data_IF_355955670033
#
_entry.id   IF_355955670033
#
_cell.length_a   1.000
_cell.length_b   1.000
_cell.length_c   1.000
_cell.angle_alpha   90.00
_cell.angle_beta   90.00
_cell.angle_gamma   90.00
#
_symmetry.space_group_name_H-M   'P 1'
#
loop_
_entity.id
_entity.type
_entity.pdbx_description
1 polymer ?
#
# COMPACT_ATOMS: atom_id res chain seq x y z
N UNK A 1 -11.92 -13.37 -3.78
CA UNK A 1 -12.84 -13.24 -4.32
C UNK A 1 -13.31 -12.62 -3.25
N UNK A 2 -13.42 -13.19 -1.95
CA UNK A 2 -14.37 -12.58 -0.50
C UNK A 2 -13.98 -11.27 -0.55
N UNK A 3 -13.11 -10.85 -0.30
CA UNK A 3 -12.41 -9.33 0.15
C UNK A 3 -12.88 -8.45 -1.08
N UNK A 4 -13.20 -8.82 -2.46
CA UNK A 4 -13.73 -8.09 -3.31
C UNK A 4 -15.05 -7.90 -3.07
N UNK A 5 -15.40 -9.26 -3.10
CA UNK A 5 -17.34 -8.89 -2.83
C UNK A 5 -17.35 -7.91 -1.24
N UNK A 6 -17.14 -8.06 -0.05
CA UNK A 6 -17.08 -7.07 1.10
C UNK A 6 -16.71 -5.68 0.67
N UNK A 7 -15.68 -5.62 -0.27
CA UNK A 7 -15.55 -4.26 -0.74
C UNK A 7 -16.66 -3.63 -1.51
N UNK A 8 -16.87 -4.32 -2.73
CA UNK A 8 -18.64 -4.21 -3.05
C UNK A 8 -19.38 -3.49 -2.17
N UNK A 9 -19.81 -4.50 -1.24
CA UNK A 9 -21.19 -4.39 -0.30
C UNK A 9 -20.50 -3.08 0.99
N UNK A 10 -19.43 -2.76 0.91
CA UNK A 10 -19.20 -1.19 1.80
C UNK A 10 -19.76 0.05 1.22
N UNK A 11 -19.58 0.15 -0.24
CA UNK A 11 -20.24 1.22 -1.65
C UNK A 11 -21.48 1.12 -1.16
N UNK A 12 -22.63 0.60 -0.57
CA UNK A 12 -23.90 1.29 0.51
C UNK A 12 -23.63 2.16 1.51
N UNK A 13 -22.27 2.01 1.86
CA UNK A 13 -22.17 3.23 2.77
C UNK A 13 -21.22 4.34 2.27
N UNK A 14 -21.51 5.56 2.65
CA UNK A 14 -20.78 6.83 2.65
C UNK A 14 -19.51 6.48 2.03
N UNK A 15 -19.21 6.84 0.57
CA UNK A 15 -18.07 6.31 -0.50
C UNK A 15 -17.85 7.53 -0.98
N UNK A 16 -16.89 8.40 -0.77
CA UNK A 16 -15.76 9.59 -0.74
C UNK A 16 -14.54 9.40 -1.07
N UNK A 17 -14.07 9.09 -1.95
CA UNK A 17 -12.31 9.38 -2.15
C UNK A 17 -11.68 10.25 -1.21
N UNK A 18 -10.95 10.70 -0.78
CA UNK A 18 -9.83 11.60 -0.16
C UNK A 18 -9.52 11.81 -1.49
N UNK A 19 -8.31 13.37 -0.98
CA UNK A 19 -7.52 13.70 -2.09
C UNK A 19 -6.83 13.36 -2.75
N UNK A 20 -5.77 12.41 -2.30
CA UNK A 20 -4.99 11.41 -3.04
C UNK A 20 -5.60 10.61 -4.09
N UNK A 21 -6.46 9.98 -3.69
CA UNK A 21 -7.60 9.03 -4.39
C UNK A 21 -8.18 9.65 -5.40
N UNK A 22 -8.43 11.14 -5.74
CA UNK A 22 -9.35 11.80 -6.52
C UNK A 22 -8.36 12.76 -7.58
N UNK A 23 -6.99 12.97 -6.82
CA UNK A 23 -6.13 13.09 -8.00
C UNK A 23 -5.77 11.89 -8.72
N UNK A 24 -5.63 10.49 -8.58
CA UNK A 24 -5.50 9.66 -9.37
C UNK A 24 -6.23 9.34 -10.10
N UNK A 25 -7.88 9.75 -9.68
CA UNK A 25 -8.58 9.25 -10.80
C UNK A 25 -8.62 10.70 -11.78
N UNK A 26 -8.45 12.13 -11.93
CA UNK A 26 -8.31 12.72 -12.41
C UNK A 26 -7.18 12.49 -13.42
N UNK A 27 -5.71 11.80 -12.75
CA UNK A 27 -4.76 12.05 -13.98
C UNK A 27 -5.37 10.73 -14.93
N UNK A 28 -5.99 9.62 -13.79
CA UNK A 28 -6.09 8.62 -14.92
C UNK A 28 -6.85 8.91 -16.28
N UNK A 29 -8.20 9.99 -15.84
CA UNK A 29 -8.96 10.42 -17.36
C UNK A 29 -8.29 11.33 -18.14
N UNK A 30 -7.19 12.16 -17.67
CA UNK A 30 -6.23 12.59 -18.15
C UNK A 30 -5.37 12.40 -19.19
N UNK A 31 -4.74 11.03 -18.63
CA UNK A 31 -3.98 10.21 -19.46
C UNK A 31 -5.07 9.40 -20.64
N UNK A 32 -6.17 9.19 -20.35
CA UNK A 32 -7.26 8.39 -21.12
C UNK A 32 -8.07 9.65 -22.39
N UNK A 33 -7.34 10.93 -22.47
CA UNK A 33 -7.21 12.06 -22.91
C UNK A 33 -6.00 12.87 -23.67
N UNK A 34 -5.03 12.61 -23.49
CA UNK A 34 -3.65 12.19 -23.68
C UNK A 34 -3.22 13.97 -23.04
N UNK A 35 -3.64 14.27 -22.06
CA UNK A 35 -3.49 15.63 -21.70
C UNK A 35 -3.06 15.69 -20.20
N UNK A 36 -2.39 15.10 -19.60
CA UNK A 36 -1.98 14.39 -18.10
C UNK A 36 -1.14 16.01 -17.31
N UNK A 37 -2.02 16.48 -16.52
CA UNK A 37 -0.83 17.26 -15.95
C UNK A 37 -0.93 17.12 -14.07
N UNK A 38 0.38 16.86 -14.08
CA UNK A 38 0.93 16.27 -12.31
C UNK A 38 1.05 17.56 -11.54
N UNK A 39 0.97 19.16 -12.45
CA UNK A 39 1.32 19.71 -11.31
C UNK A 39 0.95 20.78 -10.73
N UNK A 40 -0.48 19.79 -10.46
CA UNK A 40 -1.60 20.20 -9.35
C UNK A 40 -2.15 19.49 -8.22
N UNK A 41 -1.37 17.90 -8.56
CA UNK A 41 -1.50 16.80 -7.62
C UNK A 41 -0.57 16.61 -6.35
N UNK A 42 -1.15 15.67 -5.70
CA UNK A 42 0.24 14.97 -4.28
C UNK A 42 1.45 14.40 -5.25
N UNK A 43 1.91 13.66 -4.47
CA UNK A 43 2.88 12.03 -4.88
C UNK A 43 2.46 11.33 -6.00
N UNK A 44 3.03 11.36 -7.03
CA UNK A 44 2.50 10.43 -8.43
C UNK A 44 2.57 8.71 -7.39
N UNK A 45 1.25 8.10 -8.18
CA UNK A 45 1.58 6.79 -7.74
C UNK A 45 1.34 5.92 -9.03
N UNK A 46 2.44 5.04 -9.43
CA UNK A 46 1.85 4.75 -10.48
C UNK A 46 1.01 3.62 -10.92
N UNK A 47 0.84 2.42 -9.41
CA UNK A 47 -0.54 1.29 -9.50
C UNK A 47 -1.56 2.20 -9.75
N UNK A 48 -2.02 3.04 -8.40
CA UNK A 48 -3.45 3.66 -8.74
C UNK A 48 -3.69 4.79 -10.36
N UNK A 49 -3.16 4.79 -10.33
CA UNK A 49 -3.16 5.48 -12.24
C UNK A 49 -3.07 3.94 -13.29
N UNK A 50 -2.59 3.53 -12.84
CA UNK A 50 -2.64 2.27 -14.17
C UNK A 50 -4.38 1.70 -14.04
N UNK A 51 -4.78 2.01 -12.89
CA UNK A 51 -5.83 1.03 -12.35
C UNK A 51 -7.14 2.46 -12.86
N UNK A 52 -6.86 3.62 -12.48
CA UNK A 52 -7.95 4.60 -12.77
C UNK A 52 -8.07 4.86 -14.25
N UNK A 53 -6.86 4.68 -14.80
CA UNK A 53 -6.45 4.79 -16.46
C UNK A 53 -8.15 4.06 -17.36
N UNK A 54 -7.96 2.98 -17.42
CA UNK A 54 -9.42 2.37 -17.76
C UNK A 54 -10.73 2.55 -16.86
N UNK A 55 -10.23 2.91 -15.38
CA UNK A 55 -11.33 3.17 -14.60
C UNK A 55 -12.46 4.37 -15.57
N UNK A 56 -11.75 5.39 -15.95
CA UNK A 56 -12.32 6.66 -16.34
C UNK A 56 -13.35 6.70 -17.46
N UNK A 57 -13.17 5.37 -17.99
CA UNK A 57 -14.57 5.05 -19.56
C UNK A 57 -15.46 4.87 -18.91
N UNK A 58 -15.80 4.59 -17.58
CA UNK A 58 -17.39 4.21 -16.77
C UNK A 58 -17.85 5.68 -16.10
N UNK A 59 -17.30 6.71 -16.93
CA UNK A 59 -17.66 8.11 -15.99
C UNK A 59 -18.18 7.77 -14.33
N UNK A 60 -19.28 8.30 -14.23
CA UNK A 60 -19.10 8.36 -12.92
C UNK A 60 -19.62 7.16 -11.74
N UNK A 61 -18.72 5.94 -12.53
CA UNK A 61 -18.46 4.64 -11.86
C UNK A 61 -16.92 4.64 -11.22
N UNK A 62 -16.20 5.48 -11.74
CA UNK A 62 -15.02 5.78 -11.54
C UNK A 62 -14.07 5.57 -10.28
N UNK A 63 -14.94 6.00 -9.54
CA UNK A 63 -14.23 6.80 -7.96
C UNK A 63 -14.78 4.90 -7.23
N UNK A 64 -15.87 4.99 -7.55
CA UNK A 64 -16.37 3.31 -6.98
C UNK A 64 -15.61 2.41 -7.04
N UNK A 65 -15.17 2.44 -8.49
CA UNK A 65 -14.17 1.09 -8.85
C UNK A 65 -12.71 1.12 -8.21
N UNK A 66 -12.66 2.32 -7.77
CA UNK A 66 -11.48 2.40 -7.01
C UNK A 66 -11.69 2.03 -5.58
N UNK A 67 -12.61 2.76 -5.31
CA UNK A 67 -12.50 2.61 -3.72
C UNK A 67 -13.03 0.81 -3.11
N UNK A 68 -13.17 0.26 -4.29
CA UNK A 68 -13.62 -1.38 -4.37
C UNK A 68 -12.34 -1.84 -4.20
N UNK A 69 -11.73 -1.40 -4.93
CA UNK A 69 -10.37 -2.05 -5.13
C UNK A 69 -9.47 -1.45 -3.67
N UNK A 70 -9.41 -0.19 -3.62
CA UNK A 70 -8.34 -0.07 -1.69
C UNK A 70 -8.89 -0.51 -0.72
N UNK A 71 -10.50 -0.75 -0.68
CA UNK A 71 -10.92 -1.51 0.55
C UNK A 71 -10.80 -3.50 0.38
N UNK A 72 -10.56 -3.79 -1.20
CA UNK A 72 -10.48 -5.30 -1.29
C UNK A 72 -9.25 -5.06 -0.81
N UNK A 73 -8.12 -4.06 -1.37
CA UNK A 73 -6.91 -4.20 -0.77
C UNK A 73 -6.62 -4.30 1.20
N UNK A 74 -7.33 -3.53 1.63
CA UNK A 74 -6.95 -3.54 3.09
C UNK A 74 -7.71 -4.66 3.57
N UNK A 75 -9.04 -5.05 3.44
CA UNK A 75 -9.11 -6.41 3.69
C UNK A 75 -8.34 -7.82 3.72
N UNK A 76 -7.75 -7.67 2.29
CA UNK A 76 -6.45 -8.72 1.79
C UNK A 76 -5.74 -8.92 2.62
N UNK A 77 -4.96 -7.32 3.39
CA UNK A 77 -3.98 -7.11 4.20
C UNK A 77 -4.11 -7.77 5.49
N UNK A 78 -5.36 -7.51 5.91
CA UNK A 78 -5.83 -8.26 7.12
C UNK A 78 -5.39 -10.01 6.93
N UNK A 79 -5.97 -10.55 5.75
CA UNK A 79 -6.05 -11.91 5.23
C UNK A 79 -4.82 -12.36 5.42
N UNK A 80 -4.03 -11.92 4.88
CA UNK A 80 -2.51 -11.74 4.34
C UNK A 80 -1.57 -11.63 5.60
N UNK A 81 -1.88 -10.84 6.86
CA UNK A 81 -1.39 -10.91 7.95
C UNK A 81 -2.06 -12.50 8.61
N UNK A 82 -2.40 -12.59 8.88
CA UNK A 82 -3.44 -13.83 9.55
C UNK A 82 -2.74 -14.67 9.09
N UNK A 83 -2.52 -15.02 7.66
CA UNK A 83 -1.57 -16.27 6.83
C UNK A 83 -0.43 -16.19 7.50
N UNK A 84 0.41 -15.23 6.78
CA UNK A 84 1.59 -15.02 7.31
C UNK A 84 2.06 -15.36 8.40
N UNK A 85 1.33 -14.72 9.75
CA UNK A 85 2.09 -14.83 11.07
C UNK A 85 1.43 -16.37 11.27
N UNK A 86 0.46 -17.03 10.94
CA UNK A 86 -0.18 -18.52 11.53
C UNK A 86 0.63 -19.35 11.01
N UNK A 87 1.48 -19.35 9.43
CA UNK A 87 2.56 -20.08 8.75
C UNK A 87 3.86 -20.02 9.66
N UNK A 88 4.08 -18.78 10.03
CA UNK A 88 5.18 -18.62 10.45
C UNK A 88 5.29 -19.34 12.12
N UNK A 89 4.47 -19.40 12.59
CA UNK A 89 4.16 -19.56 14.21
C UNK A 89 4.04 -21.29 14.11
N UNK A 90 3.24 -21.18 13.60
CA UNK A 90 2.71 -23.11 13.22
C UNK A 90 1.89 -23.96 14.47
N UNK A 91 1.77 -24.61 14.04
CA UNK A 91 1.13 -25.55 15.18
C UNK A 91 -0.59 -24.89 15.68
N UNK A 92 -1.05 -25.07 16.85
CA UNK A 92 -1.59 -24.82 17.25
C UNK A 92 -1.98 -23.64 17.71
N UNK A 93 -0.86 -22.89 17.70
CA UNK A 93 -0.18 -21.45 18.48
C UNK A 93 -0.68 -20.60 16.81
N UNK A 94 -0.13 -21.20 15.89
CA UNK A 94 -0.56 -20.28 14.33
C UNK A 94 -2.20 -19.75 14.53
N UNK A 95 -3.13 -19.94 15.01
CA UNK A 95 -4.37 -19.49 14.97
C UNK A 95 -4.27 -18.03 15.73
N UNK A 96 -4.00 -17.91 17.00
CA UNK A 96 -3.55 -17.23 18.06
C UNK A 96 -2.74 -16.39 17.34
N UNK A 97 -1.60 -16.27 16.92
CA UNK A 97 -0.79 -15.49 16.46
C UNK A 97 -1.60 -14.99 15.19
N UNK A 98 -1.81 -15.67 14.15
CA UNK A 98 -2.33 -14.99 12.82
C UNK A 98 -3.40 -13.55 13.49
N UNK A 99 -4.37 -14.27 14.24
CA UNK A 99 -5.45 -13.81 14.65
C UNK A 99 -4.98 -12.18 15.47
N UNK A 100 -3.88 -12.36 16.69
CA UNK A 100 -3.19 -11.58 17.01
C UNK A 100 -3.04 -10.32 16.00
N UNK A 101 -2.15 -11.07 14.75
CA UNK A 101 -1.30 -10.18 13.47
C UNK A 101 -2.65 -9.55 12.98
N UNK A 102 -3.43 -9.93 12.85
CA UNK A 102 -4.83 -9.56 11.88
C UNK A 102 -5.52 -8.07 12.48
N UNK A 103 -5.69 -8.18 14.10
CA UNK A 103 -6.03 -7.74 15.19
C UNK A 103 -4.95 -6.50 15.42
N UNK A 104 -3.64 -7.07 15.60
CA UNK A 104 -3.21 -5.77 15.54
C UNK A 104 -2.64 -4.58 14.28
N UNK A 105 -2.80 -5.36 13.05
CA UNK A 105 -3.02 -4.10 11.76
C UNK A 105 -4.25 -3.64 11.90
N UNK A 106 -5.32 -4.10 12.37
CA UNK A 106 -6.79 -3.95 12.23
C UNK A 106 -6.76 -2.16 13.26
N UNK A 107 -6.29 -2.60 14.38
CA UNK A 107 -6.68 -1.52 15.73
C UNK A 107 -4.98 -0.53 15.30
N UNK A 108 -4.31 -0.60 14.48
CA UNK A 108 -3.36 0.43 14.64
C UNK A 108 -4.11 1.93 14.40
N UNK A 109 -3.31 2.29 15.53
CA UNK A 109 -3.73 4.50 15.62
C UNK A 109 -3.32 4.86 15.05
N UNK A 110 -3.63 6.04 14.41
CA UNK A 110 -2.89 7.35 13.47
C UNK A 110 -2.83 7.39 12.17
N UNK A 111 -2.88 7.59 10.83
CA UNK A 111 -4.17 7.48 10.61
C UNK A 111 -4.70 5.40 10.30
N UNK A 112 -5.18 5.17 11.24
CA UNK A 112 -5.54 3.73 10.79
C UNK A 112 -5.62 3.23 9.65
N UNK A 113 -5.03 1.59 9.48
CA UNK A 113 -5.58 1.15 7.97
C UNK A 113 -7.17 0.79 7.89
N UNK A 114 -8.07 0.76 8.82
CA UNK A 114 -9.48 0.75 8.37
C UNK A 114 -9.82 2.18 7.81
N UNK A 115 -9.25 3.26 8.47
CA UNK A 115 -9.75 4.86 8.11
C UNK A 115 -8.84 5.10 6.27
N UNK A 116 -7.44 4.66 6.45
CA UNK A 116 -7.25 4.77 5.20
C UNK A 116 -7.60 3.90 3.95
N UNK A 117 -8.14 2.84 4.31
CA UNK A 117 -8.38 1.71 3.18
C UNK A 117 -10.01 2.45 2.90
N UNK A 118 -10.70 2.68 4.37
CA UNK A 118 -12.22 3.28 4.05
C UNK A 118 -12.11 4.29 3.16
N UNK A 119 -11.38 5.14 3.11
CA UNK A 119 -10.87 6.45 2.35
C UNK A 119 -10.57 6.63 0.86
N UNK A 120 -10.00 5.26 0.54
CA UNK A 120 -9.69 4.99 -0.47
C UNK A 120 -7.82 5.15 -0.94
N UNK A 121 -7.30 5.42 0.31
CA UNK A 121 -6.14 5.38 0.19
C UNK A 121 -4.72 3.86 -0.22
N UNK A 122 -4.27 4.01 -0.27
CA UNK A 122 -3.59 2.60 -1.41
C UNK A 122 -2.62 1.92 0.25
N UNK A 123 -2.32 2.47 1.06
CA UNK A 123 -1.71 1.79 1.93
C UNK A 123 -2.42 0.53 2.23
N UNK A 124 -3.55 0.33 2.35
CA UNK A 124 -3.99 -1.37 2.42
C UNK A 124 -3.42 -2.44 1.42
N UNK A 125 -3.55 -2.09 -0.01
CA UNK A 125 -3.12 -2.47 -0.84
C UNK A 125 -1.55 -2.66 -0.79
N UNK A 126 -0.98 -1.49 -0.57
CA UNK A 126 0.50 -2.19 -0.19
C UNK A 126 0.81 -3.14 0.93
N UNK A 127 0.12 -3.07 1.95
CA UNK A 127 0.23 -4.18 2.89
C UNK A 127 0.10 -5.62 2.65
N UNK A 128 -1.20 -5.51 1.82
CA UNK A 128 -1.34 -7.50 0.90
C UNK A 128 -0.90 -7.26 0.15
N UNK A 129 -0.02 -6.42 -0.70
CA UNK A 129 0.94 -6.82 -1.73
C UNK A 129 2.19 -7.11 -1.34
N UNK A 130 3.08 -6.45 -0.05
CA UNK A 130 4.15 -6.48 0.73
C UNK A 130 3.84 -7.92 1.30
N UNK A 131 3.12 -8.36 1.82
CA UNK A 131 2.86 -9.75 2.58
C UNK A 131 2.12 -10.90 1.94
N UNK A 132 1.92 -10.57 0.18
CA UNK A 132 1.27 -11.25 -0.44
C UNK A 132 2.82 -11.60 -1.26
N UNK A 133 3.64 -11.21 -1.38
CA UNK A 133 5.13 -11.18 -1.78
C UNK A 133 5.77 -11.99 -0.91
N UNK A 134 5.66 -12.17 0.01
CA UNK A 134 6.80 -12.75 1.27
C UNK A 134 5.94 -14.12 1.46
N UNK A 135 4.22 -14.22 1.37
CA UNK A 135 3.67 -15.75 1.52
C UNK A 135 4.23 -16.49 0.18
N UNK A 136 3.75 -15.85 -1.21
CA UNK A 136 4.29 -16.06 -2.29
C UNK A 136 5.49 -17.04 -2.55
N UNK A 137 6.60 -15.95 -1.35
CA UNK A 137 8.16 -16.60 -2.04
C UNK A 137 8.04 -17.76 -0.45
N UNK A 138 7.69 -18.05 0.60
CA UNK A 138 7.68 -19.04 1.60
C UNK A 138 7.09 -20.16 0.76
N UNK A 139 5.96 -19.98 -0.44
CA UNK A 139 5.39 -20.78 -1.09
C UNK A 139 6.59 -21.54 -1.75
N UNK A 140 7.46 -21.23 -2.25
CA UNK A 140 8.51 -21.68 -3.38
C UNK A 140 7.75 -20.60 -4.86
N UNK A 141 7.10 -19.79 -4.68
CA UNK A 141 6.45 -19.46 -6.05
C UNK A 141 6.68 -17.91 -6.41
N UNK A 142 8.08 -18.02 -6.49
CA UNK A 142 9.40 -16.43 -6.34
C UNK A 142 9.02 -15.82 -7.69
N UNK A 143 8.21 -15.99 -8.84
CA UNK A 143 8.12 -14.99 -9.70
C UNK A 143 6.52 -14.48 -8.90
N UNK A 144 5.50 -15.08 -8.15
CA UNK A 144 4.67 -14.55 -8.08
C UNK A 144 5.12 -13.32 -6.99
N UNK A 145 6.25 -13.78 -6.30
CA UNK A 145 6.36 -12.56 -4.60
C UNK A 145 7.21 -11.57 -5.79
N UNK A 146 7.79 -11.99 -6.25
CA UNK A 146 8.35 -10.74 -7.46
C UNK A 146 7.46 -10.14 -8.26
N UNK A 147 6.27 -10.07 -9.01
CA UNK A 147 5.22 -9.46 -9.48
C UNK A 147 4.61 -8.98 -8.37
N UNK A 148 4.40 -9.23 -7.17
CA UNK A 148 4.03 -8.75 -5.90
C UNK A 148 4.67 -7.20 -5.57
N UNK A 149 5.78 -8.29 -5.34
CA UNK A 149 6.68 -7.22 -4.84
C UNK A 149 6.83 -5.73 -6.01
N UNK A 150 6.76 -6.01 -7.06
CA UNK A 150 6.57 -5.14 -8.48
C UNK A 150 5.67 -4.17 -7.86
N UNK A 151 4.40 -4.47 -7.72
CA UNK A 151 2.97 -3.71 -8.02
C UNK A 151 3.09 -3.25 -6.41
N UNK A 152 3.91 -3.74 -5.10
CA UNK A 152 4.21 -2.77 -4.21
C UNK A 152 5.07 -1.42 -4.32
N UNK A 153 6.33 -2.04 -5.19
CA UNK A 153 7.00 -0.97 -6.09
C UNK A 153 6.20 0.32 -6.66
N UNK A 154 5.41 -0.21 -7.02
CA UNK A 154 4.34 0.64 -7.85
C UNK A 154 3.16 2.21 -7.14
N UNK A 155 3.84 1.88 -5.53
CA UNK A 155 2.84 1.61 -4.85
C UNK A 155 3.94 3.16 -3.40
N UNK A 156 5.12 2.60 -3.95
CA UNK A 156 5.67 3.24 -3.03
C UNK A 156 7.09 3.47 -3.19
N UNK A 157 8.07 3.40 -3.51
CA UNK A 157 9.90 4.09 -3.59
C UNK A 157 10.57 3.35 -2.62
N UNK A 158 9.94 3.47 -1.14
CA UNK A 158 10.32 2.71 -0.50
C UNK A 158 10.43 0.69 -0.36
N UNK A 159 9.78 0.54 -1.27
CA UNK A 159 9.83 -0.82 -1.54
C UNK A 159 11.31 -1.23 -2.56
N UNK A 160 11.77 -0.42 -3.15
CA UNK A 160 12.55 -0.94 -4.61
C UNK A 160 13.74 -1.19 -3.89
N UNK A 161 14.33 -1.22 -3.01
CA UNK A 161 15.99 -1.67 -2.37
C UNK A 161 15.19 -3.34 -2.18
N UNK A 162 14.28 -3.50 -1.24
CA UNK A 162 13.83 -5.02 -1.75
C UNK A 162 13.57 -5.92 -2.18
N UNK A 163 12.54 -4.89 -3.49
CA UNK A 163 12.46 -5.72 -4.59
C UNK A 163 13.75 -5.88 -5.38
N UNK A 164 14.64 -4.43 -5.68
CA UNK A 164 16.22 -5.05 -6.13
C UNK A 164 16.68 -5.84 -5.68
N UNK A 165 17.06 -6.00 -3.97
CA UNK A 165 17.89 -7.24 -3.69
C UNK A 165 17.12 -8.61 -3.60
N UNK A 166 15.85 -8.82 -3.84
CA UNK A 166 15.17 -10.10 -4.38
C UNK A 166 15.62 -10.36 -6.21
N UNK A 167 15.78 -9.54 -6.69
CA UNK A 167 15.55 -9.32 -8.28
C UNK A 167 17.02 -10.14 -8.43
N UNK A 168 17.79 -9.55 -7.98
CA UNK A 168 19.53 -10.06 -7.28
C UNK A 168 19.28 -11.44 -6.99
N UNK A 169 19.15 -11.92 -6.07
CA UNK A 169 18.56 -12.94 -5.18
C UNK A 169 18.27 -13.72 -6.72
N UNK A 170 17.42 -13.76 -7.20
CA UNK A 170 16.18 -14.23 -8.43
C UNK A 170 17.15 -14.90 -9.38
N UNK A 171 17.90 -13.55 -9.87
CA UNK A 171 19.03 -13.08 -10.77
C UNK A 171 19.85 -14.35 -10.59
N UNK A 172 20.69 -14.54 -9.76
CA UNK A 172 21.37 -16.21 -9.17
C UNK A 172 20.65 -17.33 -9.24
N UNK A 173 20.05 -17.45 -8.47
CA UNK A 173 19.17 -18.75 -7.98
C UNK A 173 18.08 -19.15 -9.24
N UNK A 174 17.23 -18.45 -9.74
CA UNK A 174 16.52 -18.87 -10.68
C UNK A 174 16.47 -17.85 -12.21
N UNK A 175 17.82 -18.35 -12.82
CA UNK A 175 17.68 -18.25 -14.30
C UNK A 175 17.01 -17.81 -15.41
N UNK A 176 16.25 -18.70 -15.10
CA UNK A 176 14.52 -18.45 -16.03
C UNK A 176 13.60 -17.35 -15.87
N UNK A 177 14.28 -16.68 -14.60
CA UNK A 177 13.54 -15.26 -14.10
C UNK A 177 14.14 -14.24 -15.02
N UNK A 178 15.26 -14.30 -15.22
CA UNK A 178 16.33 -12.97 -15.61
C UNK A 178 15.69 -11.77 -16.85
N UNK A 179 14.57 -12.38 -17.83
CA UNK A 179 13.97 -11.44 -18.09
C UNK A 179 13.10 -10.34 -17.50
N UNK A 180 12.84 -11.46 -16.81
CA UNK A 180 11.16 -10.92 -15.87
C UNK A 180 11.74 -9.60 -14.83
N UNK A 181 13.04 -10.34 -14.12
CA UNK A 181 13.85 -8.97 -13.20
C UNK A 181 14.30 -8.15 -13.71
N UNK A 182 14.95 -8.16 -15.12
CA UNK A 182 15.41 -6.78 -15.95
C UNK A 182 14.11 -5.92 -15.92
N UNK A 183 12.81 -6.80 -16.57
CA UNK A 183 11.43 -6.28 -16.83
C UNK A 183 11.10 -5.33 -16.21
N UNK A 184 11.10 -6.28 -14.78
CA UNK A 184 10.65 -5.30 -13.32
C UNK A 184 11.68 -3.98 -13.28
N UNK A 185 12.79 -4.61 -13.64
CA UNK A 185 13.81 -3.39 -12.64
C UNK A 185 13.73 -1.68 -13.88
N UNK A 186 13.12 -2.32 -15.03
CA UNK A 186 13.26 -1.11 -15.66
C UNK A 186 12.07 -0.47 -15.94
N UNK A 187 10.79 -1.27 -15.48
CA UNK A 187 9.52 -0.98 -15.70
C UNK A 187 9.42 0.17 -14.50
N UNK A 188 9.60 -0.34 -13.44
CA UNK A 188 9.42 0.41 -12.12
C UNK A 188 9.89 1.83 -12.22
N UNK A 189 11.17 2.25 -12.56
CA UNK A 189 11.45 3.67 -12.66
C UNK A 189 10.63 4.23 -14.04
N UNK A 190 10.75 3.59 -15.14
CA UNK A 190 9.72 4.09 -16.11
C UNK A 190 8.16 4.72 -15.95
N UNK A 191 7.57 3.60 -15.22
CA UNK A 191 6.31 4.00 -14.70
C UNK A 191 5.79 4.88 -13.29
N UNK A 192 7.76 5.24 -12.74
CA UNK A 192 7.68 6.43 -11.66
C UNK A 192 7.84 7.90 -12.26
N UNK A 193 8.72 7.71 -13.26
CA UNK A 193 9.36 9.44 -13.89
C UNK A 193 8.94 9.50 -14.97
N UNK A 194 8.54 8.50 -15.93
CA UNK A 194 8.18 9.15 -17.37
C UNK A 194 6.98 10.21 -17.63
N UNK A 195 5.83 9.42 -16.52
CA UNK A 195 4.10 10.51 -16.69
C UNK A 195 4.51 11.20 -15.74
N UNK A 196 5.70 11.54 -14.87
CA UNK A 196 5.67 12.94 -14.25
C UNK A 196 6.65 13.91 -15.34
N UNK A 197 7.57 13.58 -16.28
CA UNK A 197 8.14 13.88 -17.34
C UNK A 197 7.19 14.42 -18.37
N UNK A 198 6.04 13.82 -18.71
CA UNK A 198 4.98 13.64 -19.78
C UNK A 198 3.93 15.22 -18.88
N UNK A 199 3.62 14.97 -18.11
CA UNK A 199 2.33 16.03 -17.16
C UNK A 199 2.87 17.21 -16.44
N UNK A 200 4.46 17.19 -16.19
CA UNK A 200 4.73 18.54 -15.66
C UNK A 200 6.15 19.11 -16.19
N UNK A 201 6.29 18.48 -17.02
CA UNK A 201 8.15 18.77 -17.83
C UNK A 201 9.30 18.41 -16.70
N UNK A 202 9.04 18.06 -15.52
CA UNK A 202 9.93 17.89 -14.84
C UNK A 202 9.92 16.43 -14.35
N UNK A 203 10.86 15.65 -14.78
CA UNK A 203 11.14 14.07 -13.72
C UNK A 203 10.82 14.08 -12.26
N UNK A 204 10.92 14.72 -11.28
CA UNK A 204 11.32 15.03 -10.02
C UNK A 204 10.37 15.32 -9.14
N UNK A 205 9.62 16.49 -9.76
CA UNK A 205 8.37 17.26 -9.52
C UNK A 205 7.37 16.23 -8.36
N UNK A 206 7.46 14.95 -8.71
CA UNK A 206 6.48 14.27 -7.71
C UNK A 206 7.70 14.29 -6.15
N UNK A 207 9.09 13.73 -6.28
CA UNK A 207 9.88 13.89 -5.40
C UNK A 207 10.03 15.46 -4.52
N UNK A 208 10.06 16.59 -5.06
CA UNK A 208 9.76 18.00 -4.72
C UNK A 208 8.63 18.23 -4.11
N UNK A 209 7.83 17.84 -4.49
CA UNK A 209 5.97 17.81 -3.47
C UNK A 209 6.14 16.66 -2.73
N UNK A 210 6.72 15.47 -2.53
CA UNK A 210 7.06 14.90 -1.35
C UNK A 210 7.38 15.78 0.19
N UNK A 211 8.96 16.41 -0.61
CA UNK A 211 9.65 16.89 0.56
C UNK A 211 8.51 18.62 1.16
N UNK A 212 8.34 18.54 0.32
CA UNK A 212 7.18 20.14 0.49
C UNK A 212 6.47 19.82 1.72
N UNK A 213 6.24 18.99 2.54
CA UNK A 213 5.04 18.37 3.58
C UNK A 213 5.01 19.10 4.52
N UNK A 214 4.20 19.16 5.23
CA UNK A 214 3.37 19.68 6.45
C UNK A 214 4.69 20.36 7.62
N UNK A 215 4.20 21.30 7.98
CA UNK A 215 5.37 21.73 9.24
C UNK A 215 5.07 20.64 10.65
N UNK A 216 4.51 19.90 10.73
CA UNK A 216 3.95 19.55 12.18
C UNK A 216 4.13 17.72 11.68
N UNK A 217 5.48 17.71 10.34
CA UNK A 217 5.83 15.99 9.74
C UNK A 217 6.82 15.92 10.76
N UNK A 218 7.04 14.76 11.60
CA UNK A 218 8.31 14.38 12.12
C UNK A 218 9.69 14.45 11.53
N UNK A 219 9.33 14.39 10.35
CA UNK A 219 10.91 14.17 9.05
C UNK A 219 11.43 16.03 8.98
N UNK A 220 10.41 17.09 10.10
CA UNK A 220 10.80 17.88 9.88
C UNK A 220 11.56 18.52 10.85
N UNK A 221 11.51 17.90 12.17
CA UNK A 221 11.68 18.07 13.31
C UNK A 221 13.41 17.71 13.90
N UNK A 222 13.78 18.67 14.64
CA UNK A 222 15.36 18.97 14.72
C UNK A 222 15.66 17.79 14.66
N UNK A 223 15.64 16.40 15.52
CA UNK A 223 15.75 15.12 15.40
C UNK A 223 14.86 14.33 15.01
N UNK A 224 14.40 14.04 13.73
CA UNK A 224 13.27 13.19 13.32
C UNK A 224 13.27 11.63 13.81
N UNK A 225 14.35 11.19 14.05
CA UNK A 225 14.73 9.58 14.41
C UNK A 225 13.80 9.82 15.78
N UNK A 226 14.84 10.76 16.84
CA UNK A 226 13.86 10.93 18.33
C UNK A 226 12.35 10.82 18.06
N UNK A 227 11.93 11.85 17.61
CA UNK A 227 10.46 12.25 17.39
C UNK A 227 9.69 11.46 16.79
N UNK A 228 9.92 10.33 16.46
CA UNK A 228 9.52 9.04 15.29
C UNK A 228 9.52 8.20 16.79
N UNK A 229 10.45 8.06 17.37
CA UNK A 229 10.51 7.39 18.54
C UNK A 229 9.85 7.76 19.75
N UNK A 230 9.29 9.06 20.32
CA UNK A 230 8.73 9.24 20.84
C UNK A 230 7.10 9.67 20.53
N UNK A 231 7.04 9.83 19.31
CA UNK A 231 5.74 9.51 18.66
C UNK A 231 5.08 7.86 19.12
N UNK A 232 6.08 7.08 18.77
CA UNK A 232 6.28 5.08 18.63
C UNK A 232 5.75 4.80 20.31
N UNK A 233 6.40 5.70 21.12
CA UNK A 233 6.10 5.07 22.57
C UNK A 233 5.21 5.47 22.95
N UNK A 234 4.97 6.77 23.06
CA UNK A 234 3.57 7.28 23.18
C UNK A 234 2.20 6.55 23.08
N UNK A 235 2.26 6.60 21.66
CA UNK A 235 0.90 5.92 20.96
C UNK A 235 1.26 4.17 21.71
N UNK A 236 2.10 3.37 22.01
CA UNK A 236 2.43 2.16 22.46
C UNK A 236 2.12 2.30 24.02
N UNK A 237 2.58 3.36 25.04
CA UNK A 237 1.84 3.21 25.98
C UNK A 237 0.87 3.34 26.19
N UNK A 238 -0.25 4.43 25.06
CA UNK A 238 -1.45 4.28 25.42
C UNK A 238 -1.98 3.40 24.85
N UNK A 239 -1.28 2.36 24.23
CA UNK A 239 -2.57 1.02 23.84
C UNK A 239 -1.79 0.14 24.50
N UNK A 240 -1.01 -0.03 25.30
CA UNK A 240 -0.23 -0.85 26.25
C UNK A 240 -1.50 -1.13 27.36
N UNK A 241 -1.81 0.15 28.20
CA UNK A 241 -2.72 0.66 28.93
C UNK A 241 -3.92 0.44 28.41
N UNK A 242 -4.77 0.25 26.94
CA UNK A 242 -5.81 0.25 26.49
C UNK A 242 -5.78 -1.41 26.06
N UNK A 243 -5.12 -1.86 25.94
CA UNK A 243 -5.22 -3.62 25.82
C UNK A 243 -5.47 -4.32 27.01
N UNK A 244 -4.72 -3.75 28.01
CA UNK A 244 -4.10 -3.90 29.61
C UNK A 244 -5.82 -4.20 30.08
N UNK A 245 -6.56 -2.89 29.76
CA UNK A 245 -8.16 -2.41 30.20
C UNK A 245 -9.18 -3.32 29.42
N UNK A 246 -8.69 -4.19 27.93
CA UNK A 246 -9.38 -4.52 27.85
C UNK A 246 -9.54 -6.42 27.98
N UNK A 247 -8.58 -6.95 28.35
CA UNK A 247 -8.36 -8.11 29.00
C UNK A 247 -8.61 -7.92 30.36
N UNK A 248 -8.40 -7.37 31.34
CA UNK A 248 -8.88 -7.08 32.47
C UNK A 248 -10.87 -6.76 32.50
N UNK A 249 -11.33 -6.05 31.50
CA UNK A 249 -12.62 -6.43 31.14
C UNK A 249 -13.22 -7.29 30.76
N UNK A 250 -12.50 -8.76 29.57
CA UNK A 250 -13.08 -9.52 29.38
C UNK A 250 -12.45 -10.85 30.50
N UNK A 251 -11.98 -10.81 31.84
CA UNK A 251 -12.05 -11.59 32.84
C UNK A 251 -12.70 -11.42 34.19
N UNK A 252 -13.32 -10.08 33.98
CA UNK A 252 -14.69 -9.37 35.42
C UNK A 252 -16.01 -9.78 34.68
#
# INVERSE_FOLDING_TARGET
MGCLVLAGLSLLLPSTPTYDPFAWLSWGREIASADLDTRGGPAWKPLPVLLTTPFSLTGDAAPYLWLAVARAGGLMALVMAFRVARRLAGGSAGIVAGVFAALALALTSSPGLIRHTALGNSEGLLVALGLMAMERHLAGHRRQALLAGFAAALLRPEVWPFVGLYGVYLWFVEPATRWLVAGVGAAIPALWFLPELWGSGDLLRGSARAQAGDPGNPAFADQPALEILERSFESRAQRAGQAGALVAVGFA
#
